data_IF_239677474493
#
_entry.id   IF_239677474493
#
_cell.length_a   1.000
_cell.length_b   1.000
_cell.length_c   1.000
_cell.angle_alpha   90.00
_cell.angle_beta   90.00
_cell.angle_gamma   90.00
#
_symmetry.space_group_name_H-M   'P 1'
#
loop_
_entity.id
_entity.type
_entity.pdbx_description
1 polymer ?
#
# COMPACT_ATOMS: atom_id res chain seq x y z
N UNK A 1 3.78 -12.12 0.02
CA UNK A 1 2.07 -11.29 0.34
C UNK A 1 2.22 -10.34 1.21
N UNK A 2 0.66 -9.45 1.70
CA UNK A 2 0.79 -8.34 2.72
C UNK A 2 0.53 -8.41 3.76
N UNK A 3 1.65 -9.58 3.95
CA UNK A 3 1.90 -10.26 5.70
C UNK A 3 2.54 -8.68 6.42
N UNK A 4 3.10 -7.54 6.10
CA UNK A 4 3.91 -6.90 6.53
C UNK A 4 2.64 -5.44 6.83
N UNK A 5 2.50 -5.59 8.58
CA UNK A 5 0.97 -4.59 9.06
C UNK A 5 1.42 -3.82 8.62
N UNK A 6 1.96 -2.98 8.12
CA UNK A 6 1.74 -1.43 6.91
C UNK A 6 0.83 -1.56 6.79
N UNK A 7 0.11 -2.34 5.73
CA UNK A 7 -1.00 -2.91 4.36
C UNK A 7 -1.96 -2.65 5.63
N UNK A 8 -2.27 -3.73 6.31
CA UNK A 8 -3.47 -3.43 7.50
C UNK A 8 -3.68 -2.01 8.24
N UNK A 9 -2.56 -1.45 8.79
CA UNK A 9 -2.52 -0.36 9.20
C UNK A 9 -2.97 0.89 8.07
N UNK A 10 -2.50 1.10 7.62
CA UNK A 10 -2.56 2.03 6.08
C UNK A 10 -4.58 1.78 5.79
N UNK A 11 -4.88 0.39 5.49
CA UNK A 11 -6.31 0.38 5.32
C UNK A 11 -6.97 0.67 6.54
N UNK A 12 -6.78 0.06 7.38
CA UNK A 12 -7.72 1.08 8.84
C UNK A 12 -7.48 2.63 8.58
N UNK A 13 -6.38 3.57 8.76
CA UNK A 13 -6.22 4.62 8.66
C UNK A 13 -7.11 4.98 7.51
N UNK A 14 -7.11 4.79 6.33
CA UNK A 14 -7.73 4.97 4.99
C UNK A 14 -9.80 4.79 5.54
N UNK A 15 -10.07 3.93 6.38
CA UNK A 15 -11.46 3.20 6.45
C UNK A 15 -11.65 4.52 7.67
N UNK A 16 -10.88 4.57 8.26
CA UNK A 16 -11.25 5.48 9.27
C UNK A 16 -11.56 7.52 8.52
N UNK A 17 -11.49 7.73 7.61
CA UNK A 17 -11.20 8.61 7.18
C UNK A 17 -12.54 8.61 5.83
N UNK A 18 -12.51 7.16 5.57
CA UNK A 18 -13.74 6.67 4.50
C UNK A 18 -13.40 7.41 3.27
N UNK A 19 -11.77 7.26 2.98
CA UNK A 19 -11.21 7.13 1.72
C UNK A 19 -11.04 6.38 1.18
N UNK A 20 -10.64 5.58 0.28
CA UNK A 20 -9.93 4.23 -0.72
C UNK A 20 -8.69 4.46 -0.80
N UNK A 21 -7.60 3.58 -0.58
CA UNK A 21 -6.28 3.64 -0.90
C UNK A 21 -5.88 2.32 -1.18
N UNK A 22 -4.97 2.49 -2.38
CA UNK A 22 -3.71 1.03 -3.03
C UNK A 22 -3.10 1.31 -2.75
N UNK A 23 -1.95 0.09 -2.33
CA UNK A 23 -0.88 -0.41 -2.92
C UNK A 23 -0.45 -0.36 -4.25
N UNK A 24 0.63 0.78 -4.94
CA UNK A 24 0.62 0.67 -6.43
C UNK A 24 2.33 0.78 -6.66
N UNK A 25 2.61 0.57 -7.24
CA UNK A 25 4.08 0.88 -8.09
C UNK A 25 5.11 -0.40 -8.31
N UNK A 26 6.25 -0.47 -8.02
CA UNK A 26 7.60 -1.19 -8.04
C UNK A 26 7.21 -2.32 -7.49
N UNK A 27 6.91 -2.23 -5.76
CA UNK A 27 6.18 -3.22 -5.19
C UNK A 27 5.30 -4.54 -5.57
N UNK A 28 3.78 -3.48 -6.55
CA UNK A 28 3.16 -4.70 -6.50
C UNK A 28 3.50 -5.00 -8.18
N UNK A 29 4.21 -4.67 -9.06
CA UNK A 29 5.20 -5.24 -10.33
C UNK A 29 5.63 -6.74 -9.92
N UNK A 30 6.32 -6.45 -9.14
CA UNK A 30 7.59 -6.83 -8.92
C UNK A 30 6.72 -8.59 -7.97
N UNK A 31 5.89 -8.55 -6.91
CA UNK A 31 5.05 -9.54 -6.28
C UNK A 31 4.21 -10.12 -8.20
N UNK A 32 3.38 -9.41 -8.86
CA UNK A 32 2.85 -10.50 -9.39
C UNK A 32 3.78 -11.05 -10.62
N UNK A 33 4.88 -10.55 -10.57
CA UNK A 33 6.47 -11.00 -11.49
C UNK A 33 6.70 -12.14 -10.16
N UNK A 34 6.34 -12.77 -9.56
CA UNK A 34 6.68 -13.76 -8.39
C UNK A 34 8.26 -12.95 -8.02
N UNK A 35 8.94 -12.10 -8.08
CA UNK A 35 10.49 -11.60 -7.79
C UNK A 35 10.40 -11.19 -6.73
N UNK A 36 11.20 -11.82 -5.84
CA UNK A 36 11.68 -12.07 -4.52
C UNK A 36 12.57 -11.07 -4.44
N UNK A 37 12.46 -9.43 -3.65
CA UNK A 37 13.45 -8.81 -3.48
C UNK A 37 13.57 -8.90 -1.97
N UNK A 38 14.37 -8.30 -1.15
CA UNK A 38 14.68 -8.39 -0.01
C UNK A 38 15.03 -6.66 0.58
N UNK A 39 14.40 -5.69 0.18
CA UNK A 39 14.66 -4.24 -0.17
C UNK A 39 13.45 -3.82 -1.11
N UNK A 40 12.43 -3.23 -0.43
CA UNK A 40 11.67 -2.74 -1.39
C UNK A 40 10.78 -0.93 -1.06
N UNK A 41 10.46 -0.50 -1.38
CA UNK A 41 9.87 0.79 -1.26
C UNK A 41 8.63 0.64 -1.40
N UNK A 42 7.56 0.86 -1.06
CA UNK A 42 6.12 0.92 -1.01
C UNK A 42 5.49 2.08 -0.94
N UNK A 43 5.12 2.21 -2.53
CA UNK A 43 4.26 3.29 -2.94
C UNK A 43 2.34 2.99 -2.93
N UNK A 44 2.03 4.20 -1.89
CA UNK A 44 0.66 4.29 -2.22
C UNK A 44 -0.09 5.63 -2.83
N UNK A 45 -1.59 5.09 -3.57
CA UNK A 45 -1.81 5.82 -3.84
C UNK A 45 -3.89 6.11 -2.82
N UNK A 46 -4.48 7.38 -3.10
CA UNK A 46 -5.44 7.51 -2.05
C UNK A 46 -6.16 7.85 -3.16
N UNK A 47 -7.56 8.18 -3.37
CA UNK A 47 -8.83 8.80 -3.35
C UNK A 47 -9.54 9.77 -2.59
N UNK A 48 -8.56 10.98 -2.37
CA UNK A 48 -8.86 11.66 -1.10
C UNK A 48 -7.30 12.59 -1.27
N UNK A 49 -6.98 13.29 0.22
CA UNK A 49 -5.51 13.67 0.50
C UNK A 49 -5.21 13.60 0.83
N UNK A 50 -3.98 12.83 0.48
CA UNK A 50 -3.15 12.02 1.16
C UNK A 50 -2.09 12.57 2.15
N UNK A 51 -2.26 13.74 2.33
CA UNK A 51 -1.90 14.30 3.46
C UNK A 51 -2.93 14.16 5.21
N UNK A 52 -3.84 13.90 4.73
CA UNK A 52 -4.93 13.85 5.76
C UNK A 52 -5.13 11.97 6.20
N UNK A 53 -4.54 11.58 5.12
CA UNK A 53 -4.38 9.99 5.61
C UNK A 53 -3.29 9.93 5.88
#
# INVERSE_FOLDING_TARGET
>A
MLDHPIFAIAGEAADQLGIEAYVVGGYVRDQCLGRRRTNFDIDFVCVGSGIEW
#
